data_IF_971920258295
#
_entry.id   IF_971920258295
#
_cell.length_a   1.000
_cell.length_b   1.000
_cell.length_c   1.000
_cell.angle_alpha   90.00
_cell.angle_beta   90.00
_cell.angle_gamma   90.00
#
_symmetry.space_group_name_H-M   'P 1'
#
loop_
_entity.id
_entity.type
_entity.pdbx_description
1 polymer ?
#
# COMPACT_ATOMS: atom_id res chain seq x y z
N UNK A 1 -1.70 17.36 20.42
CA UNK A 1 -2.65 15.98 19.82
C UNK A 1 -3.09 16.54 18.67
N UNK A 2 -2.69 18.20 18.50
CA UNK A 2 -3.69 18.18 17.14
C UNK A 2 -2.91 18.45 15.97
N UNK A 3 -1.66 18.45 15.78
CA UNK A 3 -0.70 18.27 14.54
C UNK A 3 -0.38 16.64 14.51
N UNK A 4 -0.71 16.29 15.19
CA UNK A 4 -0.54 14.55 14.88
C UNK A 4 -1.50 13.91 13.79
N UNK A 5 -2.98 14.20 14.53
CA UNK A 5 -4.23 14.28 13.60
C UNK A 5 -4.15 14.64 11.78
N UNK A 6 -3.69 15.67 12.05
CA UNK A 6 -3.68 16.45 10.25
C UNK A 6 -2.42 15.15 9.99
N UNK A 7 -1.29 15.09 10.22
CA UNK A 7 -0.20 14.44 9.08
C UNK A 7 -0.67 12.88 9.25
N UNK A 8 -1.10 12.40 9.84
CA UNK A 8 -2.13 10.87 9.83
C UNK A 8 -3.00 11.35 8.77
N UNK A 9 -3.67 12.05 8.73
CA UNK A 9 -4.72 12.69 7.46
C UNK A 9 -4.64 12.60 5.65
N UNK A 10 -2.84 13.64 5.84
CA UNK A 10 -3.11 13.68 4.68
C UNK A 10 -1.76 12.75 4.02
N UNK A 11 -1.09 12.40 4.63
CA UNK A 11 0.01 11.51 3.89
C UNK A 11 -0.52 9.82 3.83
N UNK A 12 -1.61 9.53 4.31
CA UNK A 12 -2.41 8.26 4.27
C UNK A 12 -3.42 8.61 3.37
N UNK A 13 -3.88 9.43 2.40
CA UNK A 13 -4.95 10.14 1.73
C UNK A 13 -4.38 9.42 0.52
N UNK A 14 -5.16 8.64 -0.31
CA UNK A 14 -4.78 8.14 -1.82
C UNK A 14 -5.87 9.35 -2.57
N UNK A 15 -5.49 9.97 -3.90
CA UNK A 15 -6.06 10.36 -4.85
C UNK A 15 -5.73 9.63 -6.57
N UNK A 16 -6.25 8.94 -6.99
CA UNK A 16 -6.31 8.58 -8.14
C UNK A 16 -5.69 9.58 -9.29
N UNK A 17 -5.17 9.12 -10.11
CA UNK A 17 -4.45 10.20 -11.14
C UNK A 17 -3.95 9.50 -12.08
N UNK A 18 -4.67 9.63 -13.16
CA UNK A 18 -4.55 9.14 -14.99
C UNK A 18 -2.96 9.00 -14.96
N UNK A 19 -2.01 8.09 -15.82
CA UNK A 19 -0.94 8.78 -16.55
C UNK A 19 -1.34 9.65 -17.37
N UNK A 20 0.16 10.45 -17.32
CA UNK A 20 0.19 11.57 -18.49
C UNK A 20 1.04 11.22 -19.05
N UNK A 21 0.47 10.98 -20.41
CA UNK A 21 1.10 10.89 -21.87
C UNK A 21 1.82 12.05 -22.29
N UNK A 22 2.93 12.16 -22.76
CA UNK A 22 4.02 12.74 -23.41
C UNK A 22 3.72 12.97 -25.19
N UNK A 23 2.89 13.82 -25.44
CA UNK A 23 2.84 13.47 -26.61
C UNK A 23 1.76 13.21 -27.49
N UNK A 24 1.68 12.51 -28.62
CA UNK A 24 0.63 11.81 -29.24
C UNK A 24 0.75 10.42 -29.69
N UNK A 25 2.19 9.84 -28.91
CA UNK A 25 2.28 8.49 -28.64
C UNK A 25 1.85 8.11 -27.14
N UNK A 26 0.84 7.48 -27.73
CA UNK A 26 0.27 7.09 -26.05
C UNK A 26 1.09 5.80 -25.44
N UNK A 27 2.28 5.35 -26.01
CA UNK A 27 3.24 4.52 -25.36
C UNK A 27 4.23 5.28 -24.52
N UNK A 28 4.33 6.34 -24.26
CA UNK A 28 5.39 7.29 -23.57
C UNK A 28 5.15 8.11 -22.64
N UNK A 29 4.52 7.31 -21.60
CA UNK A 29 4.21 7.78 -20.55
C UNK A 29 4.97 8.81 -19.56
N UNK A 30 4.47 10.48 -19.59
CA UNK A 30 5.60 11.24 -18.85
C UNK A 30 5.41 10.91 -17.28
N UNK A 31 4.42 10.97 -16.84
CA UNK A 31 4.17 10.52 -15.26
C UNK A 31 3.52 9.37 -14.88
N UNK A 32 3.47 8.23 -14.69
CA UNK A 32 2.90 6.93 -14.20
C UNK A 32 2.19 7.50 -13.07
N UNK A 33 0.81 7.07 -13.37
CA UNK A 33 -0.58 6.89 -12.81
C UNK A 33 -0.75 5.51 -12.04
N UNK A 34 -1.43 5.67 -11.17
CA UNK A 34 -2.09 4.51 -10.84
C UNK A 34 -2.98 3.97 -11.57
N UNK A 35 -3.98 4.31 -12.31
CA UNK A 35 -5.15 3.99 -13.14
C UNK A 35 -4.69 2.64 -14.08
N UNK A 36 -4.99 1.61 -14.17
CA UNK A 36 -5.06 0.79 -15.63
C UNK A 36 -5.94 1.14 -16.28
N UNK A 37 -5.76 0.55 -17.61
CA UNK A 37 -6.27 0.73 -18.56
C UNK A 37 -7.86 1.09 -18.52
N UNK A 38 -7.92 -0.04 -17.91
CA UNK A 38 -10.14 -0.58 -17.47
C UNK A 38 -10.08 0.55 -15.79
N UNK A 39 -9.25 1.54 -15.65
CA UNK A 39 -9.43 2.50 -14.68
C UNK A 39 -9.53 1.85 -13.24
N UNK A 40 -9.32 1.02 -12.84
CA UNK A 40 -9.44 0.38 -11.55
C UNK A 40 -7.86 0.73 -11.36
N UNK A 41 -7.13 1.10 -9.92
CA UNK A 41 -6.53 1.97 -9.27
C UNK A 41 -5.36 0.49 -8.93
N UNK A 42 -4.89 0.53 -9.66
CA UNK A 42 -3.32 -0.18 -9.08
C UNK A 42 -3.00 -0.45 -7.62
N UNK A 43 -3.26 0.15 -7.18
CA UNK A 43 -2.83 0.39 -5.42
C UNK A 43 -4.13 0.22 -4.53
N UNK A 44 -5.39 -0.96 -5.29
CA UNK A 44 -6.38 -1.14 -5.21
C UNK A 44 -7.34 -0.28 -4.30
N UNK A 45 -7.59 0.98 -4.50
CA UNK A 45 -8.69 1.72 -3.86
C UNK A 45 -10.01 1.69 -4.98
N UNK A 46 -10.79 1.85 -4.37
CA UNK A 46 -11.30 2.18 -3.19
C UNK A 46 -11.29 0.72 -2.36
N UNK A 47 -10.59 1.42 -0.71
CA UNK A 47 -10.56 -0.06 0.35
C UNK A 47 -12.09 -0.25 0.97
N UNK A 48 -12.01 -1.79 1.43
CA UNK A 48 -13.04 -1.69 2.19
C UNK A 48 -13.14 -0.91 3.47
N UNK A 49 -14.51 -0.83 3.94
CA UNK A 49 -14.76 0.19 4.69
C UNK A 49 -14.92 -0.88 6.27
N UNK A 50 -14.67 -1.04 7.32
CA UNK A 50 -14.75 -1.80 8.33
C UNK A 50 -15.30 -1.12 9.34
N UNK A 51 -16.49 -1.06 9.79
CA UNK A 51 -17.22 -0.54 10.96
C UNK A 51 -16.47 -0.42 12.49
N UNK A 52 -15.89 -1.43 12.96
CA UNK A 52 -15.68 -1.85 13.65
C UNK A 52 -14.33 -2.52 14.26
N UNK A 53 -13.62 -2.32 14.72
CA UNK A 53 -12.04 -3.71 14.84
C UNK A 53 -12.67 -4.98 15.87
N UNK A 54 -12.56 -5.84 14.25
CA UNK A 54 -12.84 -7.33 14.78
C UNK A 54 -12.03 -8.32 14.53
N UNK A 55 -11.96 -9.54 15.07
CA UNK A 55 -11.28 -10.48 14.78
C UNK A 55 -11.54 -11.62 13.82
N UNK A 56 -11.40 -11.78 12.31
CA UNK A 56 -12.39 -12.19 11.19
C UNK A 56 -12.65 -13.91 11.77
N UNK A 57 -13.75 -13.98 12.33
CA UNK A 57 -13.86 -15.49 12.68
C UNK A 57 -12.98 -16.81 11.53
N UNK A 58 -13.06 -16.74 10.64
CA UNK A 58 -12.35 -17.83 9.48
C UNK A 58 -10.89 -17.72 9.28
N UNK A 59 -10.25 -16.22 9.04
CA UNK A 59 -9.11 -16.07 8.66
C UNK A 59 -8.13 -16.19 10.30
N UNK A 60 -8.59 -16.10 11.39
CA UNK A 60 -8.24 -15.31 12.65
C UNK A 60 -7.69 -13.97 12.30
N UNK A 61 -7.55 -13.14 10.74
CA UNK A 61 -6.87 -11.78 10.65
C UNK A 61 -7.43 -10.72 11.62
N UNK A 62 -6.90 -9.87 11.91
CA UNK A 62 -7.50 -8.51 12.54
C UNK A 62 -7.77 -7.70 11.69
N UNK A 63 -8.59 -7.17 11.81
CA UNK A 63 -9.46 -6.40 10.74
C UNK A 63 -9.39 -4.69 11.54
N UNK A 64 -9.77 -3.95 11.42
CA UNK A 64 -9.03 -2.76 11.97
C UNK A 64 -10.31 -1.69 11.46
N UNK A 65 -11.06 -0.99 12.45
CA UNK A 65 -11.72 -0.14 11.92
C UNK A 65 -11.30 0.86 10.94
N UNK A 66 -11.84 1.23 9.75
CA UNK A 66 -11.67 2.00 8.96
C UNK A 66 -12.53 2.75 8.62
N UNK A 67 -13.35 3.95 8.87
CA UNK A 67 -13.86 4.82 8.11
C UNK A 67 -14.02 5.31 6.92
N UNK A 68 -12.53 5.43 6.12
CA UNK A 68 -12.60 5.71 4.68
C UNK A 68 -11.80 4.92 3.85
N UNK A 69 -12.27 5.47 2.98
CA UNK A 69 -12.29 4.09 1.53
C UNK A 69 -11.12 4.41 0.65
N UNK A 70 -10.56 5.97 1.04
CA UNK A 70 -9.55 6.29 -0.15
C UNK A 70 -8.20 6.67 1.39
N UNK A 71 -8.27 6.09 2.24
CA UNK A 71 -7.13 5.90 3.36
C UNK A 71 -6.62 4.85 3.44
N UNK A 72 -5.49 4.34 3.39
CA UNK A 72 -4.87 3.39 3.97
C UNK A 72 -4.92 2.88 4.73
N UNK A 73 -5.36 1.19 5.34
CA UNK A 73 -5.05 1.13 6.80
C UNK A 73 -3.43 1.33 7.62
N UNK A 74 -3.86 2.51 8.34
CA UNK A 74 -2.67 2.62 9.26
C UNK A 74 -2.64 2.66 10.77
N UNK A 75 -1.76 2.43 11.72
CA UNK A 75 -1.74 2.69 13.01
C UNK A 75 -1.05 3.70 13.53
N UNK A 76 -1.59 4.70 14.33
CA UNK A 76 -1.42 5.76 14.82
C UNK A 76 0.21 5.62 14.94
N UNK A 77 0.45 4.68 16.08
CA UNK A 77 1.49 4.69 16.50
C UNK A 77 3.19 3.89 15.54
N UNK A 78 2.02 3.12 14.15
CA UNK A 78 3.98 2.79 13.29
C UNK A 78 3.72 4.16 12.16
N UNK A 79 2.49 5.12 12.08
CA UNK A 79 2.97 6.44 11.60
C UNK A 79 3.60 7.39 12.57
N UNK A 80 3.29 7.31 13.39
CA UNK A 80 3.76 8.58 14.44
C UNK A 80 5.39 7.79 14.43
N UNK A 81 5.76 6.85 14.67
CA UNK A 81 7.04 6.43 14.62
C UNK A 81 7.58 6.33 13.38
N UNK A 82 7.12 6.11 11.84
CA UNK A 82 8.00 6.26 10.66
C UNK A 82 8.12 7.54 10.40
N UNK A 83 6.97 8.33 10.45
CA UNK A 83 6.58 9.77 9.98
C UNK A 83 6.39 9.37 8.94
N UNK A 84 5.82 8.76 8.07
CA UNK A 84 5.80 8.34 6.42
C UNK A 84 4.66 7.57 6.48
N UNK A 85 4.21 7.08 4.96
CA UNK A 85 2.34 7.03 4.68
C UNK A 85 3.11 5.44 4.81
N UNK A 86 1.93 4.46 5.94
CA UNK A 86 1.76 3.26 6.62
C UNK A 86 0.69 2.45 5.93
N UNK A 87 0.84 1.19 5.08
CA UNK A 87 -0.21 0.58 4.92
C UNK A 87 0.07 -0.96 5.61
N UNK A 88 -0.48 -1.17 6.84
CA UNK A 88 -0.87 -2.01 7.22
C UNK A 88 -1.71 -3.61 6.78
N UNK A 89 -1.18 -4.58 6.98
CA UNK A 89 -2.07 -6.07 7.47
C UNK A 89 -1.71 -7.08 8.30
N UNK A 90 -2.50 -7.55 8.59
CA UNK A 90 -2.48 -8.81 9.18
C UNK A 90 -2.36 -9.89 8.69
N UNK A 91 -1.59 -11.02 9.33
CA UNK A 91 -0.89 -11.75 8.46
C UNK A 91 -1.36 -12.66 9.48
N UNK A 92 -2.16 -13.19 10.01
CA UNK A 92 -2.78 -14.27 11.35
C UNK A 92 -2.36 -15.67 10.79
N UNK A 93 -1.76 -15.96 9.36
CA UNK A 93 -1.44 -17.07 9.38
C UNK A 93 -0.12 -17.73 8.77
N UNK A 94 0.64 -18.38 9.94
CA UNK A 94 1.90 -19.31 9.60
C UNK A 94 2.42 -19.61 8.39
N UNK A 95 1.81 -19.85 7.16
CA UNK A 95 1.35 -19.75 6.02
C UNK A 95 2.15 -18.64 5.05
N UNK A 96 1.11 -17.89 5.45
CA UNK A 96 0.81 -16.23 4.83
C UNK A 96 2.22 -15.76 5.26
N UNK A 97 2.84 -15.72 7.06
CA UNK A 97 4.14 -15.31 7.25
C UNK A 97 5.74 -16.19 6.47
N UNK A 98 5.38 -17.09 6.45
CA UNK A 98 6.32 -18.10 6.00
C UNK A 98 6.53 -17.72 4.35
N UNK A 99 5.22 -17.36 3.99
CA UNK A 99 5.43 -16.94 2.09
C UNK A 99 6.34 -15.53 1.70
N UNK A 100 6.02 -14.82 3.10
CA UNK A 100 6.41 -13.58 2.98
C UNK A 100 7.90 -13.26 3.31
N UNK A 101 8.06 -14.15 4.84
CA UNK A 101 9.30 -13.91 4.88
C UNK A 101 10.72 -14.82 3.70
N UNK A 102 9.85 -16.00 2.87
CA UNK A 102 10.64 -16.19 2.20
C UNK A 102 10.71 -15.38 0.87
N UNK A 103 9.49 -14.68 0.31
CA UNK A 103 9.84 -13.84 -0.87
C UNK A 103 10.91 -12.48 -0.31
N UNK A 104 10.55 -12.11 0.74
CA UNK A 104 11.48 -10.77 1.25
C UNK A 104 12.99 -11.30 1.26
N UNK A 105 13.37 -12.71 1.99
CA UNK A 105 14.70 -12.90 1.87
C UNK A 105 15.44 -13.11 0.58
N UNK A 106 14.43 -13.93 -0.43
CA UNK A 106 14.96 -14.56 -1.71
C UNK A 106 15.14 -12.79 -2.40
N UNK A 107 14.53 -11.81 -2.55
CA UNK A 107 14.81 -10.82 -2.99
C UNK A 107 15.29 -9.81 -2.49
N UNK A 108 16.06 -9.76 -0.99
CA UNK A 108 16.94 -9.29 -0.39
C UNK A 108 18.52 -10.00 -0.43
N UNK A 109 18.12 -11.33 -0.80
CA UNK A 109 19.67 -11.72 -1.35
C UNK A 109 19.62 -12.22 -2.70
N UNK A 110 19.16 -11.72 -3.67
CA UNK A 110 19.45 -11.88 -4.70
C UNK A 110 20.93 -11.28 -5.58
N UNK A 111 21.45 -11.80 -5.69
CA UNK A 111 22.70 -11.52 -6.13
C UNK A 111 22.67 -10.38 -6.96
N UNK A 112 23.08 -9.15 -7.14
CA UNK A 112 23.24 -8.23 -7.75
C UNK A 112 23.55 -7.84 -8.73
N UNK A 113 22.43 -7.29 -9.70
CA UNK A 113 22.83 -7.19 -10.82
C UNK A 113 23.77 -7.26 -11.68
N UNK A 114 24.24 -7.88 -12.38
CA UNK A 114 26.21 -8.10 -13.09
C UNK A 114 25.90 -6.52 -13.97
N UNK A 115 26.38 -5.60 -13.32
CA UNK A 115 26.91 -4.36 -14.40
C UNK A 115 28.03 -4.90 -15.39
N UNK A 116 27.78 -5.87 -15.81
CA UNK A 116 28.65 -5.70 -17.07
C UNK A 116 28.70 -4.52 -17.76
N UNK A 117 30.07 -4.22 -17.24
CA UNK A 117 30.71 -2.48 -18.08
C UNK A 117 31.20 -2.68 -19.18
N UNK A 118 30.97 -2.43 -20.03
CA UNK A 118 31.25 -2.56 -21.62
C UNK A 118 32.88 -2.80 -21.49
#
# INVERSE_FOLDING_TARGET
>A
MSLTRKLVRTHNHHGCRRPEIDGEDSTKVKRKGCLNAQGQCKARFPREIVEETMVDPLSGALKIKKGEMWLNTFTPELTYLLRCNTDTTSLMSGTAIKAVVGYITEYVTKTGLNSYTA
#
